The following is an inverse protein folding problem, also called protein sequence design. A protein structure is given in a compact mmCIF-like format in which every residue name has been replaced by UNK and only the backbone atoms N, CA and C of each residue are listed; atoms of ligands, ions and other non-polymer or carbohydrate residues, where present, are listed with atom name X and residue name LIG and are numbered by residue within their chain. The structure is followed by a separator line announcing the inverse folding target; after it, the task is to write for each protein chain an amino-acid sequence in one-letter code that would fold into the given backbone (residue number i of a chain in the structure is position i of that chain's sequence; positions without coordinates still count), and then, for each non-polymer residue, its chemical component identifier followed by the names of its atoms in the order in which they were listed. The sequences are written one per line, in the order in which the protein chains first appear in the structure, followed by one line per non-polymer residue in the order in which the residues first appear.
data_IF_740844482438
#
_entry.id   IF_740844482438
#
_cell.length_a   1.000
_cell.length_b   1.000
_cell.length_c   1.000
_cell.angle_alpha   90.00
_cell.angle_beta   90.00
_cell.angle_gamma   90.00
#
_symmetry.space_group_name_H-M   'P 1'
#
loop_
_entity.id
_entity.type
_entity.pdbx_description
1 polymer ?
#
# COMPACT_ATOMS: atom_id res chain seq x y z
N UNK A 1 11.69 10.13 3.17
CA UNK A 1 11.77 11.31 1.93
C UNK A 1 10.83 11.66 0.99
N UNK A 2 10.48 12.76 0.52
CA UNK A 2 9.51 13.36 -0.21
C UNK A 2 9.42 11.96 -1.38
N UNK A 3 8.39 12.34 -2.52
CA UNK A 3 7.96 11.90 -3.70
C UNK A 3 9.47 12.31 -4.55
N UNK A 4 10.19 10.87 -5.30
CA UNK A 4 11.12 11.38 -5.81
C UNK A 4 11.65 10.65 -7.13
N UNK A 5 12.17 10.83 -8.10
CA UNK A 5 12.77 9.77 -9.26
C UNK A 5 14.49 9.29 -8.82
N UNK A 6 14.75 9.79 -7.93
CA UNK A 6 15.90 9.33 -7.99
C UNK A 6 16.48 8.01 -7.14
N UNK A 7 16.14 7.09 -7.78
CA UNK A 7 16.35 5.70 -7.44
C UNK A 7 17.47 5.26 -6.53
N UNK A 8 19.11 6.22 -6.98
CA UNK A 8 20.14 5.87 -5.81
C UNK A 8 19.98 6.38 -4.82
N UNK A 9 19.60 7.55 -4.17
CA UNK A 9 18.92 8.35 -3.24
C UNK A 9 17.84 7.49 -2.43
N UNK A 10 16.99 6.82 -3.54
CA UNK A 10 16.12 5.89 -2.74
C UNK A 10 16.46 4.73 -2.12
N UNK A 11 17.71 3.72 -2.99
CA UNK A 11 17.68 2.60 -2.49
C UNK A 11 19.15 3.21 -1.05
N UNK A 12 19.45 4.02 -1.56
CA UNK A 12 20.77 4.58 -0.21
C UNK A 12 20.07 4.91 1.45
N UNK A 13 18.76 5.33 1.28
CA UNK A 13 18.03 5.78 1.99
C UNK A 13 17.33 4.27 2.68
N UNK A 14 17.40 3.32 2.20
CA UNK A 14 16.56 1.94 2.41
C UNK A 14 18.12 1.35 3.05
N UNK A 15 19.29 1.06 2.03
CA UNK A 15 20.47 0.36 3.01
C UNK A 15 20.82 0.87 4.18
N UNK A 16 20.39 2.37 4.73
CA UNK A 16 20.74 3.49 6.15
C UNK A 16 19.74 2.50 6.99
N UNK A 17 18.27 2.58 6.79
CA UNK A 17 17.83 1.78 7.69
C UNK A 17 18.13 0.92 8.64
N UNK A 18 18.09 1.27 10.03
CA UNK A 18 18.73 0.50 11.10
C UNK A 18 17.75 -0.80 11.46
N UNK A 19 17.69 -1.89 11.50
CA UNK A 19 16.85 -3.25 12.26
C UNK A 19 16.47 -2.91 14.25
N UNK A 20 15.82 -2.68 14.61
CA UNK A 20 15.44 -2.10 15.41
C UNK A 20 13.89 -2.01 15.93
N UNK A 21 13.75 -3.03 17.50
CA UNK A 21 12.28 -2.46 17.86
C UNK A 21 11.17 -3.40 18.19
N UNK A 22 10.23 -3.05 17.99
CA UNK A 22 8.62 -3.61 18.07
C UNK A 22 8.58 -3.72 16.77
N UNK A 23 6.96 -4.48 16.46
CA UNK A 23 6.33 -4.29 15.06
C UNK A 23 5.02 -3.70 15.03
N UNK A 24 5.13 -2.14 15.55
CA UNK A 24 3.54 -1.59 15.61
C UNK A 24 3.02 -1.46 14.59
N UNK A 25 2.63 -2.62 13.57
CA UNK A 25 2.04 -2.38 12.44
C UNK A 25 0.90 -1.73 12.16
N UNK A 26 -0.21 -1.28 13.13
CA UNK A 26 -1.07 -0.46 12.99
C UNK A 26 -0.52 0.87 12.28
N UNK A 27 0.64 1.48 13.05
CA UNK A 27 1.33 2.84 12.58
C UNK A 27 1.87 2.39 11.08
N UNK A 28 2.51 1.63 11.10
CA UNK A 28 3.00 1.22 9.16
C UNK A 28 1.84 0.57 8.24
N UNK A 29 0.89 0.90 8.63
CA UNK A 29 -0.84 0.45 7.81
C UNK A 29 -1.19 2.28 7.73
N UNK A 30 -0.99 2.69 8.78
CA UNK A 30 -1.89 4.20 8.99
C UNK A 30 -0.48 4.99 8.14
N UNK A 31 0.66 4.92 7.94
CA UNK A 31 1.47 5.38 7.41
C UNK A 31 1.68 5.66 6.08
N UNK A 32 1.48 4.03 5.33
CA UNK A 32 1.20 3.68 4.22
C UNK A 32 -0.03 4.23 3.82
N UNK A 33 -0.93 4.58 4.07
CA UNK A 33 -2.03 4.87 3.74
C UNK A 33 -1.86 6.66 3.79
N UNK A 34 -1.38 7.56 4.75
CA UNK A 34 -0.71 8.81 4.82
C UNK A 34 -0.10 9.73 3.50
N UNK A 35 0.76 8.49 3.03
CA UNK A 35 1.86 9.04 2.33
C UNK A 35 1.21 8.95 0.98
N UNK A 36 -0.38 8.38 0.97
CA UNK A 36 -0.92 8.59 -0.48
C UNK A 36 -2.22 9.20 -0.28
N UNK A 37 -2.62 9.66 0.68
CA UNK A 37 -4.44 10.07 1.38
C UNK A 37 -3.94 11.78 0.99
N UNK A 38 -4.94 12.13 -0.23
CA UNK A 38 -4.82 13.93 -0.45
C UNK A 38 -5.04 15.03 1.16
N UNK A 39 -5.64 13.75 1.98
CA UNK A 39 -6.19 14.23 3.59
C UNK A 39 -5.07 14.82 3.77
N UNK A 40 -3.22 13.97 3.84
CA UNK A 40 -2.22 14.87 4.28
C UNK A 40 -1.86 15.68 3.17
N UNK A 41 -2.79 16.08 2.61
CA UNK A 41 -1.40 16.92 1.30
C UNK A 41 -0.83 17.97 1.97
N UNK A 42 -1.03 19.00 2.88
CA UNK A 42 -0.80 19.90 3.82
C UNK A 42 0.81 19.67 4.49
N UNK A 43 1.05 18.67 5.09
CA UNK A 43 2.43 18.17 5.41
C UNK A 43 3.73 17.52 4.40
N UNK A 44 3.04 17.72 3.13
CA UNK A 44 4.40 17.36 2.30
C UNK A 44 4.16 18.74 1.43
N UNK A 45 5.85 18.42 0.75
CA UNK A 45 6.28 19.48 -0.12
C UNK A 45 5.54 20.04 -1.40
N UNK A 46 5.77 20.77 -2.38
CA UNK A 46 5.21 20.57 -3.37
C UNK A 46 5.70 19.66 -4.50
N UNK A 47 5.13 19.36 -5.30
CA UNK A 47 5.41 17.89 -5.87
C UNK A 47 5.18 16.76 -5.61
N UNK A 48 5.34 16.43 -3.85
CA UNK A 48 4.98 15.72 -3.38
C UNK A 48 3.87 15.21 -2.93
N UNK A 49 2.70 16.18 -2.94
CA UNK A 49 1.02 15.49 -2.66
C UNK A 49 0.37 14.97 -3.12
N UNK A 50 -0.24 14.01 -2.79
CA UNK A 50 -1.06 13.22 -3.10
C UNK A 50 -2.24 13.72 -3.82
N UNK A 51 -2.67 12.78 -4.86
CA UNK A 51 -3.28 13.70 -5.96
C UNK A 51 -4.91 13.02 -5.12
N UNK A 52 -5.83 13.95 -5.45
CA UNK A 52 -7.56 13.18 -5.05
C UNK A 52 -7.82 12.09 -5.60
N UNK A 53 -8.77 11.40 -3.95
CA UNK A 53 -9.41 10.12 -4.47
C UNK A 53 -10.26 10.16 -6.06
N UNK A 54 -10.68 11.30 -6.20
CA UNK A 54 -12.00 11.64 -7.01
C UNK A 54 -10.81 10.52 -8.68
N UNK A 55 -9.94 11.19 -8.78
CA UNK A 55 -8.97 10.75 -10.04
C UNK A 55 -9.39 9.19 -10.02
N UNK A 56 -9.32 8.65 -9.07
CA UNK A 56 -9.70 7.02 -9.19
C UNK A 56 -11.05 6.59 -9.55
N UNK A 57 -11.90 7.47 -9.38
CA UNK A 57 -13.67 6.57 -9.58
C UNK A 57 -13.88 7.23 -10.80
N UNK A 58 -14.81 6.42 -11.34
CA UNK A 58 -16.03 7.24 -12.59
C UNK A 58 -16.66 8.46 -12.53
N UNK A 59 -16.88 8.72 -11.69
CA UNK A 59 -18.31 9.54 -11.45
C UNK A 59 -17.15 10.99 -10.82
N UNK A 60 -16.37 11.56 -11.40
CA UNK A 60 -15.73 12.77 -11.08
C UNK A 60 -16.09 13.90 -11.98
N UNK A 61 -17.06 14.89 -11.48
CA UNK A 61 -16.91 15.78 -11.87
C UNK A 61 -17.48 16.00 -13.92
N UNK A 62 -18.90 16.81 -13.90
CA UNK A 62 -18.87 17.04 -15.31
C UNK A 62 -18.10 17.74 -16.39
N UNK A 63 -16.89 18.65 -15.75
CA UNK A 63 -16.31 19.46 -16.17
C UNK A 63 -14.74 18.99 -16.26
N UNK A 64 -14.78 17.90 -15.30
CA UNK A 64 -13.24 17.29 -15.22
C UNK A 64 -13.31 16.72 -16.34
N UNK A 65 -12.41 16.57 -17.13
CA UNK A 65 -12.43 15.85 -18.73
C UNK A 65 -11.85 14.16 -18.56
N UNK A 66 -12.60 13.60 -17.64
CA UNK A 66 -12.82 12.12 -18.09
C UNK A 66 -13.15 11.80 -19.41
N UNK A 67 -12.18 11.57 -20.06
CA UNK A 67 -12.27 11.34 -21.55
C UNK A 67 -12.79 10.01 -21.58
N UNK A 68 -14.31 10.00 -21.53
CA UNK A 68 -14.83 8.87 -22.31
C UNK A 68 -14.70 8.87 -23.49
N UNK A 69 -13.47 7.86 -24.03
CA UNK A 69 -13.58 7.11 -24.90
C UNK A 69 -14.36 5.92 -25.07
N UNK A 70 -14.53 5.56 -26.60
CA UNK A 70 -15.15 4.17 -27.70
C UNK A 70 -15.29 2.97 -26.06
N UNK A 71 -13.97 3.47 -25.44
CA UNK A 71 -13.48 2.21 -24.67
C UNK A 71 -13.95 1.32 -22.88
N UNK A 72 -15.50 2.31 -22.79
CA UNK A 72 -15.18 2.17 -21.37
C UNK A 72 -14.81 3.25 -20.07
N UNK A 73 -15.07 3.45 -19.12
CA UNK A 73 -14.07 3.80 -17.96
C UNK A 73 -13.11 3.29 -17.54
N UNK A 74 -11.70 4.19 -17.99
CA UNK A 74 -10.78 4.34 -17.42
C UNK A 74 -10.15 5.50 -16.06
N UNK A 75 -9.79 4.55 -15.29
CA UNK A 75 -9.43 5.92 -14.01
C UNK A 75 -8.26 6.17 -14.57
N UNK A 76 -8.11 7.76 -13.45
CA UNK A 76 -6.65 8.41 -14.41
C UNK A 76 -5.80 7.84 -13.45
N UNK A 77 -5.81 7.45 -11.82
CA UNK A 77 -5.06 7.59 -11.23
C UNK A 77 -5.47 6.32 -10.49
N UNK A 78 -4.41 5.10 -10.25
CA UNK A 78 -4.43 4.13 -9.61
C UNK A 78 -3.44 4.31 -8.20
N UNK A 79 -4.00 4.33 -6.82
CA UNK A 79 -3.47 4.31 -5.42
C UNK A 79 -3.21 2.90 -5.16
N UNK A 80 -1.90 2.56 -5.01
CA UNK A 80 -1.72 0.97 -4.33
C UNK A 80 -1.23 1.66 -3.44
N UNK A 81 -1.43 0.83 -1.96
CA UNK A 81 -0.22 0.45 -0.88
C UNK A 81 0.48 -1.62 -1.05
N UNK A 82 1.65 -1.10 0.11
CA UNK A 82 2.26 -2.50 0.03
C UNK A 82 2.65 -2.79 1.18
N UNK A 83 2.20 -3.82 1.97
CA UNK A 83 2.59 -3.83 3.40
C UNK A 83 3.07 -5.21 2.95
N UNK A 84 4.19 -5.02 4.39
CA UNK A 84 4.96 -6.26 4.47
C UNK A 84 5.27 -6.61 6.02
N UNK A 85 5.37 -8.19 6.39
CA UNK A 85 5.48 -8.41 7.66
C UNK A 85 6.12 -9.66 7.90
N UNK A 86 7.14 -9.85 8.80
CA UNK A 86 7.73 -11.17 8.95
C UNK A 86 7.09 -12.02 10.37
N UNK A 87 6.19 -11.24 10.75
CA UNK A 87 5.98 -11.79 12.23
C UNK A 87 4.48 -10.61 12.61
N UNK A 88 4.24 -10.66 14.10
CA UNK A 88 2.89 -10.56 14.58
C UNK A 88 3.33 -9.00 14.84
N UNK A 89 1.97 -8.47 14.85
CA UNK A 89 2.05 -6.90 15.25
C UNK A 89 2.22 -7.00 16.71
N UNK A 90 3.10 -7.15 17.32
CA UNK A 90 2.97 -7.16 18.61
C UNK A 90 2.92 -5.42 19.85
N UNK A 91 3.02 -4.46 19.22
CA UNK A 91 3.34 -3.11 19.98
C UNK A 91 1.92 -2.24 19.32
N UNK A 92 1.52 -1.96 20.22
CA UNK A 92 0.36 -1.06 20.40
C UNK A 92 0.79 0.00 21.78
N UNK A 93 0.07 1.09 21.17
CA UNK A 93 0.59 2.63 21.50
C UNK A 93 -0.97 3.19 22.26
N UNK A 94 -1.63 2.86 21.82
CA UNK A 94 -2.77 3.47 22.07
C UNK A 94 -4.16 2.66 21.47
N UNK A 95 -5.37 2.54 22.52
CA UNK A 95 -6.79 1.72 22.19
C UNK A 95 -6.47 0.08 22.03
N UNK A 96 -6.92 -0.45 20.79
CA UNK A 96 -6.71 -1.86 20.78
C UNK A 96 -5.79 -2.20 20.48
N UNK A 97 -5.58 -3.73 20.09
CA UNK A 97 -4.21 -4.74 19.93
C UNK A 97 -4.00 -3.87 18.91
N UNK A 98 -2.67 -3.86 18.24
CA UNK A 98 -1.97 -3.38 17.21
C UNK A 98 -2.71 -4.07 15.70
N UNK A 99 -2.79 -5.41 15.58
CA UNK A 99 -3.58 -6.01 15.22
C UNK A 99 -5.17 -5.34 14.82
N UNK A 100 -5.27 -6.00 15.71
CA UNK A 100 -7.25 -4.94 15.50
C UNK A 100 -7.18 -4.23 14.67
N UNK A 101 -6.14 -2.82 14.81
CA UNK A 101 -6.11 -1.54 14.72
C UNK A 101 -5.91 -1.52 12.54
N UNK A 102 -4.94 -2.11 13.09
CA UNK A 102 -4.48 -2.51 11.72
C UNK A 102 -4.95 -3.12 10.36
N UNK A 103 -6.07 -4.10 10.96
CA UNK A 103 -7.34 -4.57 9.98
C UNK A 103 -8.28 -3.61 10.25
N UNK A 104 -8.50 -2.58 10.79
CA UNK A 104 -9.61 -1.35 10.67
C UNK A 104 -9.12 -0.61 9.77
N UNK A 105 -7.92 -0.20 10.01
CA UNK A 105 -7.10 0.84 9.16
C UNK A 105 -7.10 0.17 7.38
N UNK A 106 -6.59 -1.31 6.95
CA UNK A 106 -6.81 -1.93 6.17
C UNK A 106 -8.15 -1.65 5.35
N UNK A 107 -9.09 -1.93 6.13
CA UNK A 107 -10.54 -1.87 5.75
C UNK A 107 -11.36 -0.51 5.33
N UNK A 108 -10.69 0.88 6.09
CA UNK A 108 -10.89 1.97 6.01
C UNK A 108 -10.02 2.44 4.57
N UNK A 109 -8.75 1.59 4.31
CA UNK A 109 -8.22 1.68 2.89
C UNK A 109 -8.73 1.33 1.88
N UNK A 110 -8.87 -0.28 2.05
CA UNK A 110 -9.58 -0.97 0.61
C UNK A 110 -11.06 0.23 0.78
N UNK A 111 -12.25 0.87 1.73
CA UNK A 111 -13.07 1.71 1.44
C UNK A 111 -12.96 2.51 0.30
N UNK A 112 -11.92 3.39 0.15
CA UNK A 112 -11.41 4.19 -0.42
C UNK A 112 -11.36 3.91 -1.70
N UNK A 113 -11.06 2.25 -2.31
CA UNK A 113 -10.87 2.20 -3.31
C UNK A 113 -8.97 1.94 -3.81
N UNK A 114 -8.45 2.46 -2.85
CA UNK A 114 -7.22 1.84 -2.72
C UNK A 114 -7.13 0.76 -2.60
N UNK A 115 -5.76 0.13 -3.75
CA UNK A 115 -5.34 -1.52 -3.29
C UNK A 115 -4.67 -1.56 -2.74
N UNK A 116 -4.86 -2.67 -1.63
CA UNK A 116 -3.56 -2.99 -0.55
C UNK A 116 -3.01 -4.70 -1.31
N UNK A 117 -1.77 -4.58 -1.58
CA UNK A 117 -0.82 -5.84 -1.64
C UNK A 117 -0.42 -6.00 -0.28
N UNK A 118 -0.53 -7.52 0.40
CA UNK A 118 0.23 -7.83 0.92
C UNK A 118 1.62 -8.92 1.18
N UNK A 119 2.52 -8.87 2.21
CA UNK A 119 3.48 -9.93 1.52
C UNK A 119 3.75 -10.15 3.22
N UNK A 120 3.75 -11.30 3.48
CA UNK A 120 4.43 -12.53 4.64
C UNK A 120 5.66 -13.22 4.51
N UNK A 121 6.51 -12.52 4.98
CA UNK A 121 8.47 -13.26 5.05
C UNK A 121 8.22 -14.35 5.83
N UNK A 122 8.52 -15.73 5.71
CA UNK A 122 8.51 -16.76 6.96
C UNK A 122 7.74 -16.52 8.15
N UNK A 123 6.33 -15.99 7.78
CA UNK A 123 5.35 -16.81 9.32
C UNK A 123 4.61 -17.82 8.57
N UNK A 124 4.27 -18.57 9.03
CA UNK A 124 3.23 -19.98 9.56
C UNK A 124 1.84 -19.54 9.06
N UNK A 125 1.17 -20.13 7.91
CA UNK A 125 0.14 -20.25 7.43
C UNK A 125 -1.23 -20.49 8.69
N UNK A 126 -1.89 -19.88 8.44
CA UNK A 126 -3.20 -19.81 9.49
C UNK A 126 -2.55 -19.11 11.10
N UNK A 127 -1.36 -18.61 11.30
CA UNK A 127 -1.02 -18.04 12.22
C UNK A 127 -1.33 -16.52 12.34
N UNK A 128 -1.79 -15.37 13.40
CA UNK A 128 -1.79 -14.58 13.88
C UNK A 128 -1.35 -13.43 12.69
N UNK A 129 -0.07 -13.22 12.37
CA UNK A 129 0.76 -12.47 11.79
C UNK A 129 -0.18 -12.54 9.88
N UNK A 130 -0.61 -13.56 9.19
CA UNK A 130 -0.81 -14.58 8.29
C UNK A 130 -1.99 -14.32 7.96
N UNK A 131 -3.13 -14.62 9.11
CA UNK A 131 -4.36 -14.09 9.24
C UNK A 131 -4.93 -12.42 9.03
N UNK A 132 -3.98 -11.62 9.32
CA UNK A 132 -4.06 -10.32 9.31
C UNK A 132 -3.41 -9.61 8.11
N UNK A 133 -2.65 -9.98 7.06
CA UNK A 133 -2.11 -9.72 6.47
C UNK A 133 -2.74 -10.02 5.26
N UNK A 134 -3.33 -11.29 5.92
CA UNK A 134 -4.95 -11.53 4.52
C UNK A 134 -5.77 -10.72 4.48
N UNK A 135 -6.65 -10.55 5.69
CA UNK A 135 -7.48 -9.83 6.04
C UNK A 135 -6.94 -8.46 5.28
N UNK A 136 -6.10 -8.09 5.38
CA UNK A 136 -5.13 -6.39 4.85
C UNK A 136 -5.59 -6.76 3.61
N UNK A 137 -5.05 -7.56 2.78
CA UNK A 137 -5.15 -7.65 1.13
C UNK A 137 -6.24 -7.09 0.34
N UNK A 138 -6.58 -6.72 -0.57
CA UNK A 138 -7.71 -6.27 -1.50
C UNK A 138 -8.55 -7.33 -1.65
N UNK A 139 -7.85 -8.28 -2.08
CA UNK A 139 -8.68 -9.54 -2.31
C UNK A 139 -7.23 -10.95 -2.39
N UNK A 140 -7.80 -12.40 -2.47
CA UNK A 140 -6.80 -13.25 -2.29
C UNK A 140 -5.84 -12.81 -3.44
N UNK A 141 -5.50 -12.47 -4.77
CA UNK A 141 -4.42 -12.28 -5.54
C UNK A 141 -4.17 -11.20 -5.21
N UNK A 142 -4.21 -10.38 -4.43
CA UNK A 142 -3.42 -9.59 -3.32
C UNK A 142 -2.26 -9.92 -2.32
N UNK A 143 -2.45 -10.89 -1.64
CA UNK A 143 -1.50 -11.55 -0.70
C UNK A 143 -1.10 -12.20 -1.33
N UNK A 144 0.14 -12.42 -0.17
CA UNK A 144 1.51 -13.55 -0.67
C UNK A 144 2.59 -13.64 0.02
N UNK A 145 2.57 -15.37 0.38
CA UNK A 145 3.36 -15.80 1.58
C UNK A 145 4.43 -16.23 0.75
N UNK A 146 5.57 -15.24 1.52
CA UNK A 146 6.83 -15.99 0.16
C UNK A 146 7.80 -16.36 2.05
N UNK A 147 8.36 -17.92 1.40
CA UNK A 147 9.04 -19.04 2.43
C UNK A 147 10.47 -18.37 2.72
N UNK A 148 11.39 -18.09 1.57
CA UNK A 148 12.34 -17.83 1.38
C UNK A 148 12.97 -16.39 0.90
N UNK A 149 13.95 -15.57 1.10
CA UNK A 149 14.49 -14.54 0.08
C UNK A 149 14.01 -14.25 -1.54
N UNK A 150 14.46 -15.46 -1.51
CA UNK A 150 14.43 -15.78 -3.21
C UNK A 150 12.62 -15.26 -3.93
N UNK A 151 11.64 -16.04 -2.87
CA UNK A 151 10.41 -16.26 -3.08
C UNK A 151 9.98 -14.69 -2.84
N UNK A 152 10.30 -13.98 -1.53
CA UNK A 152 10.13 -12.06 -1.21
C UNK A 152 10.58 -11.38 -2.41
N UNK A 153 11.67 -11.73 -2.81
CA UNK A 153 12.04 -11.05 -4.53
C UNK A 153 10.82 -10.95 -5.44
N UNK A 154 10.38 -12.80 -5.75
CA UNK A 154 9.66 -12.91 -7.00
C UNK A 154 8.09 -12.09 -6.38
N UNK A 155 7.50 -12.32 -5.01
CA UNK A 155 6.36 -11.16 -4.72
C UNK A 155 6.43 -10.03 -5.16
N UNK A 156 7.57 -9.02 -4.57
CA UNK A 156 7.59 -7.93 -5.48
C UNK A 156 7.92 -7.58 -6.71
N UNK A 157 8.48 -8.33 -7.63
CA UNK A 157 8.39 -8.20 -8.76
C UNK A 157 6.76 -8.38 -9.81
N UNK A 158 6.11 -9.46 -8.82
CA UNK A 158 4.92 -9.98 -9.30
C UNK A 158 3.94 -9.06 -9.23
N UNK A 159 4.30 -7.98 -8.00
CA UNK A 159 3.52 -7.03 -7.99
C UNK A 159 3.78 -5.84 -8.89
N UNK A 160 5.21 -5.20 -8.72
CA UNK A 160 5.18 -4.58 -9.63
C UNK A 160 4.89 -4.51 -10.82
N UNK A 161 4.98 -5.72 -11.09
CA UNK A 161 4.65 -6.28 -12.91
C UNK A 161 2.73 -5.99 -13.14
N UNK A 162 2.44 -6.26 -12.04
CA UNK A 162 0.29 -5.80 -12.15
C UNK A 162 0.33 -4.87 -11.87
N UNK A 163 1.28 -4.08 -11.36
CA UNK A 163 0.80 -2.45 -11.01
C UNK A 163 1.39 -1.34 -12.45
N UNK A 164 2.17 -2.29 -13.46
CA UNK A 164 3.13 -1.46 -14.89
C UNK A 164 2.07 -1.87 -15.53
N UNK A 165 1.38 -2.72 -15.81
CA UNK A 165 -0.13 -3.22 -16.63
C UNK A 165 -0.97 -2.05 -16.55
N UNK A 166 -1.20 -1.69 -15.58
CA UNK A 166 -2.26 -0.48 -15.15
C UNK A 166 -1.46 1.03 -15.71
N UNK A 167 -0.55 0.96 -15.79
CA UNK A 167 -0.11 2.44 -16.59
C UNK A 167 0.18 1.86 -18.41
N UNK A 168 0.35 1.02 -18.49
CA UNK A 168 0.27 0.45 -20.25
C UNK A 168 -1.15 0.93 -20.73
N UNK A 169 -1.88 0.68 -20.21
CA UNK A 169 -3.31 1.06 -20.74
C UNK A 169 -4.26 1.92 -21.85
N UNK A 170 -2.86 2.83 -22.11
CA UNK A 170 -2.44 4.18 -22.65
C UNK A 170 -3.44 3.81 -23.81
#
# INVERSE_FOLDING_TARGET
MPLSSDKDALKSHIDAMPTSGVTAGHLGTAWAWYLISPNWSSIWPAGSQPMSYSLMSENVDPNSRAVVGDEGFKPKLHKIAVLMTDGSYNRSYHGSSSTTQAREICDSIKATGITVYTVGFRIGVGSTPDVTIQLCATSPSHYYNASSGEALKQAFRDIAIKISDLRISE
#
